data_IF_167236582932
#
_entry.id   IF_167236582932
#
_cell.length_a   1.000
_cell.length_b   1.000
_cell.length_c   1.000
_cell.angle_alpha   90.00
_cell.angle_beta   90.00
_cell.angle_gamma   90.00
#
_symmetry.space_group_name_H-M   'P 1'
#
loop_
_entity.id
_entity.type
_entity.pdbx_description
1 polymer ?
#
# COMPACT_ATOMS: atom_id res chain seq x y z
N UNK A 1 -4.94 -6.53 11.27
CA UNK A 1 -4.50 -4.99 10.17
C UNK A 1 -3.04 -5.79 9.08
N UNK A 2 -3.23 -5.81 7.74
CA UNK A 2 -2.45 -6.22 6.71
C UNK A 2 -1.50 -5.37 5.89
N UNK A 3 -0.29 -5.28 5.52
CA UNK A 3 0.01 -4.20 4.82
C UNK A 3 0.03 -5.17 3.24
N UNK A 4 -0.66 -4.27 2.48
CA UNK A 4 -0.58 -5.33 0.66
C UNK A 4 0.32 -4.40 -0.31
N UNK A 5 1.70 -4.47 -0.27
CA UNK A 5 2.91 -4.06 -0.91
C UNK A 5 3.13 -2.69 -0.38
N UNK A 6 3.07 -1.67 -1.19
CA UNK A 6 3.80 -0.18 -0.59
C UNK A 6 2.87 0.73 -0.77
N UNK A 7 1.46 0.57 -0.55
CA UNK A 7 -0.38 1.57 -0.82
C UNK A 7 -1.53 1.33 -0.31
N UNK A 8 -1.33 -0.33 -0.25
CA UNK A 8 -2.48 -0.99 0.12
C UNK A 8 -2.69 -1.30 1.91
N UNK A 9 -3.56 -1.64 2.00
CA UNK A 9 -3.82 -2.17 3.42
C UNK A 9 -4.99 -2.60 3.80
N UNK A 10 -4.71 -3.93 4.42
CA UNK A 10 -6.21 -4.63 5.15
C UNK A 10 -6.52 -3.98 6.46
N UNK A 11 -7.75 -3.67 6.33
CA UNK A 11 -8.02 -3.32 8.17
C UNK A 11 -9.23 -3.95 8.39
N UNK A 12 -9.26 -4.26 10.06
CA UNK A 12 -10.84 -4.79 10.45
C UNK A 12 -11.18 -3.46 11.21
N UNK A 13 -12.20 -3.14 10.92
CA UNK A 13 -13.03 -2.17 11.48
C UNK A 13 -13.48 -2.59 13.00
N UNK A 14 -14.09 -1.84 13.61
CA UNK A 14 -14.32 -2.18 15.14
C UNK A 14 -15.80 -3.16 14.90
N UNK A 15 -16.67 -2.69 14.11
CA UNK A 15 -17.78 -3.64 13.69
C UNK A 15 -17.24 -5.28 13.55
N UNK A 16 -16.02 -5.62 13.03
CA UNK A 16 -15.40 -6.66 12.73
C UNK A 16 -15.76 -6.70 11.29
N UNK A 17 -16.30 -6.22 10.12
CA UNK A 17 -15.56 -6.15 9.35
C UNK A 17 -14.47 -5.91 8.48
N UNK A 18 -13.89 -6.74 7.57
CA UNK A 18 -12.70 -6.35 7.16
C UNK A 18 -12.58 -5.92 5.72
N UNK A 19 -11.88 -4.90 5.32
CA UNK A 19 -11.88 -3.83 3.97
C UNK A 19 -10.51 -3.86 3.56
N UNK A 20 -10.34 -3.71 2.63
CA UNK A 20 -9.04 -3.83 1.56
C UNK A 20 -9.40 -1.93 1.30
N UNK A 21 -8.44 -1.05 1.86
CA UNK A 21 -8.28 0.22 1.21
C UNK A 21 -6.66 0.58 0.72
N UNK A 22 -6.96 1.98 0.39
CA UNK A 22 -5.60 2.41 -0.49
C UNK A 22 -5.43 3.50 0.58
N UNK A 23 -4.02 4.16 0.74
CA UNK A 23 -3.54 5.38 0.74
C UNK A 23 -3.31 6.32 -0.23
N UNK A 24 -4.54 7.18 0.04
CA UNK A 24 -5.08 8.63 -0.50
C UNK A 24 -3.61 9.35 -1.13
N UNK A 25 -3.80 9.53 -2.90
CA UNK A 25 -2.76 10.91 -3.60
C UNK A 25 -1.48 10.13 -3.45
N UNK A 26 -1.30 9.12 -3.26
CA UNK A 26 0.19 8.44 -3.29
C UNK A 26 0.42 7.19 -4.29
N UNK A 27 1.57 6.65 -4.79
CA UNK A 27 1.78 6.17 -5.85
C UNK A 27 2.19 4.70 -5.15
N UNK A 28 2.73 3.37 -5.51
CA UNK A 28 3.53 2.84 -4.77
C UNK A 28 4.69 2.64 -5.59
N UNK A 29 6.12 2.31 -5.26
CA UNK A 29 7.38 2.53 -6.67
C UNK A 29 6.82 0.99 -7.58
N UNK A 30 6.79 1.65 -8.96
CA UNK A 30 6.93 0.62 -10.03
C UNK A 30 8.07 0.34 -11.08
N UNK A 31 7.66 -0.87 -11.37
CA UNK A 31 9.24 -1.58 -12.30
C UNK A 31 9.05 -1.05 -13.60
N UNK A 32 10.01 0.14 -14.00
CA UNK A 32 10.13 0.71 -15.31
C UNK A 32 10.06 0.05 -16.12
N UNK A 33 10.70 -0.98 -16.10
CA UNK A 33 10.55 -2.38 -17.35
C UNK A 33 10.02 -3.66 -17.49
N UNK A 34 9.14 -3.74 -16.24
CA UNK A 34 8.48 -5.14 -16.63
C UNK A 34 9.08 -6.15 -15.71
N UNK A 35 10.36 -5.83 -15.23
CA UNK A 35 11.22 -6.76 -14.39
C UNK A 35 12.39 -7.32 -15.46
N UNK A 36 12.47 -6.76 -16.41
CA UNK A 36 13.39 -7.05 -17.41
C UNK A 36 15.05 -6.90 -17.06
N UNK A 37 15.11 -5.98 -16.49
CA UNK A 37 16.55 -5.53 -15.97
C UNK A 37 17.43 -6.38 -15.63
N UNK A 38 16.72 -7.26 -14.55
CA UNK A 38 17.90 -7.96 -13.85
C UNK A 38 17.03 -9.64 -13.39
N UNK A 39 17.17 -9.48 -14.85
CA UNK A 39 16.80 -11.42 -14.88
C UNK A 39 17.61 -12.43 -14.88
N UNK A 40 18.39 -12.71 -13.62
CA UNK A 40 19.28 -13.95 -13.42
C UNK A 40 18.34 -15.10 -14.05
N UNK A 41 18.87 -16.03 -14.73
CA UNK A 41 18.18 -17.19 -16.28
C UNK A 41 17.66 -18.02 -14.72
N UNK A 42 16.55 -17.95 -15.16
CA UNK A 42 15.36 -18.96 -13.90
C UNK A 42 14.94 -18.35 -12.48
N UNK A 43 15.35 -17.27 -12.35
CA UNK A 43 14.84 -16.54 -11.36
C UNK A 43 12.95 -16.00 -11.43
N UNK A 44 12.09 -16.12 -10.78
CA UNK A 44 10.92 -15.61 -11.11
C UNK A 44 10.91 -14.26 -10.83
N UNK A 45 10.88 -13.46 -11.19
CA UNK A 45 10.18 -11.64 -10.35
C UNK A 45 9.37 -11.98 -9.42
N UNK A 46 9.63 -11.11 -8.92
CA UNK A 46 9.19 -10.73 -7.17
C UNK A 46 8.88 -9.86 -6.79
N UNK A 47 7.77 -8.91 -7.09
CA UNK A 47 7.65 -7.45 -7.15
C UNK A 47 7.75 -7.05 -6.03
N UNK A 48 7.94 -7.31 -4.74
CA UNK A 48 8.29 -7.37 -3.15
C UNK A 48 9.73 -7.04 -3.06
N UNK A 49 10.70 -7.59 -3.77
CA UNK A 49 11.85 -7.59 -3.25
C UNK A 49 12.69 -7.25 -4.40
N UNK A 50 12.11 -6.39 -6.31
CA UNK A 50 13.00 -6.51 -7.31
C UNK A 50 12.33 -5.59 -7.74
N UNK A 51 11.20 -4.76 -7.12
CA UNK A 51 11.11 -3.60 -7.46
C UNK A 51 11.85 -2.41 -6.49
N UNK A 52 12.80 -1.38 -7.09
CA UNK A 52 13.32 -0.69 -5.64
C UNK A 52 12.57 0.38 -4.89
N UNK A 53 12.53 -0.03 -3.45
CA UNK A 53 11.72 0.56 -2.54
C UNK A 53 10.79 -0.15 -2.21
N UNK A 54 10.05 -0.87 -3.02
CA UNK A 54 8.94 -1.36 -2.25
C UNK A 54 8.89 -2.20 -1.36
N UNK A 55 10.35 -3.01 -0.92
CA UNK A 55 10.55 -3.69 0.55
C UNK A 55 10.22 -2.48 1.71
N UNK A 56 11.04 -1.31 1.34
CA UNK A 56 11.54 -0.50 2.28
C UNK A 56 9.97 -0.27 2.45
N UNK A 57 9.07 0.64 1.23
CA UNK A 57 7.98 1.15 1.81
C UNK A 57 7.11 0.19 2.76
N UNK A 58 6.89 -1.03 2.43
CA UNK A 58 6.39 -2.38 2.95
C UNK A 58 6.54 -2.26 4.49
N UNK A 59 7.85 -2.46 4.73
CA UNK A 59 8.40 -2.57 6.11
C UNK A 59 8.26 -1.27 6.81
N UNK A 60 8.05 -0.32 6.20
CA UNK A 60 8.01 1.04 7.02
C UNK A 60 6.86 1.25 7.26
N UNK A 61 5.91 1.30 6.61
CA UNK A 61 3.91 0.44 7.32
C UNK A 61 3.97 -0.23 7.86
N UNK A 62 4.74 -1.29 7.83
CA UNK A 62 4.77 -3.22 8.81
C UNK A 62 4.72 -2.18 10.09
N UNK A 63 6.24 -2.29 10.26
CA UNK A 63 6.47 -1.38 11.62
C UNK A 63 5.38 -0.48 12.54
N UNK A 64 5.23 0.24 11.03
CA UNK A 64 4.39 1.64 12.45
C UNK A 64 2.91 1.29 12.63
N UNK A 65 2.38 -0.03 11.93
CA UNK A 65 0.68 0.66 11.41
C UNK A 65 0.40 -1.36 12.15
N UNK A 66 1.61 -2.30 12.32
CA UNK A 66 0.51 -3.49 12.63
C UNK A 66 0.10 -3.85 13.85
N UNK A 67 -0.84 -4.08 14.76
CA UNK A 67 -1.07 -3.84 15.91
C UNK A 67 -1.37 -2.54 16.89
N UNK A 68 -1.99 -1.55 15.84
CA UNK A 68 -2.33 -0.36 16.09
C UNK A 68 -3.58 -0.16 15.61
N UNK A 69 -4.12 0.77 16.83
CA UNK A 69 -5.44 1.30 16.06
C UNK A 69 -5.48 2.60 15.15
N UNK A 70 -5.53 3.29 13.83
CA UNK A 70 -5.60 3.76 13.61
C UNK A 70 -6.80 4.46 12.70
N UNK A 71 -7.03 6.00 12.66
CA UNK A 71 -8.27 6.42 12.17
C UNK A 71 -8.10 6.62 11.01
N UNK A 72 -8.85 6.54 10.13
CA UNK A 72 -9.47 5.88 8.67
C UNK A 72 -10.44 7.10 8.34
N UNK A 73 -10.21 8.15 7.43
CA UNK A 73 -10.72 8.66 6.62
C UNK A 73 -10.93 8.85 4.86
N UNK A 74 -12.30 8.29 4.51
CA UNK A 74 -12.46 7.78 3.36
C UNK A 74 -12.30 9.27 2.22
N UNK A 75 -11.24 9.61 1.59
CA UNK A 75 -11.28 10.53 0.54
C UNK A 75 -11.93 10.84 -0.65
N UNK A 76 -12.06 9.42 -1.37
CA UNK A 76 -12.65 8.85 -2.57
C UNK A 76 -12.82 7.78 -3.26
N UNK A 77 -13.69 7.11 -3.95
CA UNK A 77 -14.05 6.22 -4.04
C UNK A 77 -13.36 6.38 -5.51
N UNK A 78 -12.39 5.68 -6.40
CA UNK A 78 -12.16 5.33 -7.50
C UNK A 78 -13.15 4.41 -8.06
N UNK A 79 -13.83 5.08 -8.80
CA UNK A 79 -14.41 3.54 -9.87
C UNK A 79 -13.85 2.94 -10.23
N UNK A 80 -14.06 1.22 -10.82
CA UNK A 80 -13.84 0.88 -11.45
C UNK A 80 -13.73 0.95 -12.99
N UNK A 81 -12.28 0.81 -13.79
CA UNK A 81 -12.58 0.89 -14.94
C UNK A 81 -12.28 -0.15 -15.73
N UNK A 82 -11.94 -0.38 -17.05
CA UNK A 82 -11.49 -1.18 -17.36
C UNK A 82 -10.27 -1.99 -16.90
N UNK A 83 -9.46 -1.37 -16.70
CA UNK A 83 -7.71 -2.22 -16.48
C UNK A 83 -7.93 -2.29 -15.10
N UNK A 84 -8.49 -1.68 -13.81
CA UNK A 84 -8.57 -1.19 -12.59
C UNK A 84 -9.31 -1.82 -11.56
N UNK A 85 -9.55 -2.08 -10.61
CA UNK A 85 -10.82 -2.86 -9.66
C UNK A 85 -11.27 -1.16 -9.05
N UNK A 86 -12.60 -1.54 -8.39
CA UNK A 86 -12.92 -0.36 -8.04
C UNK A 86 -11.53 0.07 -6.80
N UNK A 87 -10.95 1.35 -6.17
CA UNK A 87 -10.23 1.59 -4.75
C UNK A 87 -11.00 2.32 -4.22
N UNK A 88 -11.37 2.09 -3.02
CA UNK A 88 -11.11 3.37 -1.80
C UNK A 88 -9.90 3.76 -1.32
N UNK A 89 -9.81 5.20 -1.60
CA UNK A 89 -9.02 6.15 -0.83
C UNK A 89 -8.66 6.65 0.36
N UNK A 90 -7.87 6.48 0.84
CA UNK A 90 -8.35 6.76 1.99
C UNK A 90 -7.18 7.63 2.75
N UNK A 91 -7.38 8.35 3.79
CA UNK A 91 -5.83 9.56 4.65
C UNK A 91 -6.17 8.12 5.92
N UNK A 92 -4.62 7.91 6.13
CA UNK A 92 -4.74 6.99 7.56
C UNK A 92 -3.87 7.98 8.18
N UNK A 93 -4.50 7.81 9.67
CA UNK A 93 -3.91 8.82 10.56
C UNK A 93 -3.71 7.92 11.84
N UNK A 94 -2.01 7.64 12.34
CA UNK A 94 -1.93 7.43 13.81
C UNK A 94 -1.33 8.23 14.42
N UNK A 95 -2.05 7.95 15.36
CA UNK A 95 -2.25 9.89 16.28
C UNK A 95 -2.59 10.85 15.75
N UNK A 96 -1.81 11.96 15.46
CA UNK A 96 -1.31 12.96 14.59
C UNK A 96 -0.69 13.19 13.24
N UNK A 97 -0.14 11.61 13.05
CA UNK A 97 0.67 11.27 11.72
C UNK A 97 0.10 11.04 10.93
N UNK A 98 0.21 11.68 9.54
CA UNK A 98 0.07 11.03 8.07
C UNK A 98 0.53 10.22 7.65
N UNK A 99 0.48 8.89 7.77
CA UNK A 99 1.48 7.92 7.39
C UNK A 99 1.35 7.83 5.83
N UNK A 100 0.62 8.27 4.56
CA UNK A 100 0.84 8.69 2.95
C UNK A 100 1.94 9.51 3.35
N UNK A 101 2.18 10.90 4.11
CA UNK A 101 2.80 11.56 3.85
C UNK A 101 4.36 11.58 4.27
N UNK A 102 4.25 10.54 5.88
CA UNK A 102 5.29 9.43 6.19
C UNK A 102 6.21 9.12 5.70
N UNK A 103 5.14 8.29 4.05
CA UNK A 103 6.47 7.62 3.43
C UNK A 103 6.70 7.94 2.12
N UNK A 104 6.40 9.12 1.82
CA UNK A 104 7.05 10.22 0.51
C UNK A 104 7.85 11.17 1.17
N UNK A 105 8.08 11.50 2.39
CA UNK A 105 9.12 12.58 3.25
C UNK A 105 10.52 11.46 3.41
#
# INVERSE_FOLDING_TARGET
MEIVMGDALVIKKDSGEVMKIWLSSIRPPKSEEGGKENQTPGRQFRPLYDIPHMFDAREFLRKRLIGKKVTVTVDYVQPKSDSFPEKTACTVLIGQQNVAEALVS
#
